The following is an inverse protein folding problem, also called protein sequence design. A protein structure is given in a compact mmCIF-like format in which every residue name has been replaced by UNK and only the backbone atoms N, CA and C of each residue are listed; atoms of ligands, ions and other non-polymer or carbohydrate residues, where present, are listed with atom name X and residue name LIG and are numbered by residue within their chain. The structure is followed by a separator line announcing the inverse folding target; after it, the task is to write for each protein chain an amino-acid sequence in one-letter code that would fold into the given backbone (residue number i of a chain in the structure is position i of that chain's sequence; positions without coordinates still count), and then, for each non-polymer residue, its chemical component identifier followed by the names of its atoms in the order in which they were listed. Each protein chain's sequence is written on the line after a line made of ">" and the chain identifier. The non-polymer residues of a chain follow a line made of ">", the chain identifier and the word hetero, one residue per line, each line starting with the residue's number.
data_IF_496303264376
#
_entry.id   IF_496303264376
#
_cell.length_a   1.000
_cell.length_b   1.000
_cell.length_c   1.000
_cell.angle_alpha   90.00
_cell.angle_beta   90.00
_cell.angle_gamma   90.00
#
_symmetry.space_group_name_H-M   'P 1'
#
loop_
_entity.id
_entity.type
_entity.pdbx_description
1 polymer ?
#
# COMPACT_ATOMS: atom_id res chain seq x y z
N UNK A 1 -16.40 -4.81 -6.13
CA UNK A 1 -15.74 -5.64 -5.66
C UNK A 1 -14.47 -6.24 -5.14
N UNK A 2 -13.35 -4.81 -5.49
CA UNK A 2 -12.29 -4.96 -4.99
C UNK A 2 -12.35 -4.33 -3.34
N UNK A 3 -13.18 -3.41 -3.17
CA UNK A 3 -12.94 -3.23 -1.77
C UNK A 3 -14.33 -4.09 -0.71
N UNK A 4 -14.98 -4.63 -1.05
CA UNK A 4 -15.32 -6.13 -0.48
C UNK A 4 -14.33 -6.94 -0.61
N UNK A 5 -13.68 -7.38 -1.16
CA UNK A 5 -12.63 -8.50 -1.02
C UNK A 5 -11.37 -7.44 0.01
N UNK A 6 -11.21 -6.50 -0.13
CA UNK A 6 -10.31 -5.73 1.12
C UNK A 6 -11.03 -5.74 2.42
N UNK A 7 -12.28 -6.06 2.70
CA UNK A 7 -12.50 -5.82 3.61
C UNK A 7 -12.90 -7.39 4.61
N UNK A 8 -12.36 -7.96 3.34
CA UNK A 8 -13.02 -9.89 3.97
C UNK A 8 -11.59 -10.50 4.24
N UNK A 9 -10.56 -9.75 2.76
CA UNK A 9 -8.95 -10.49 2.96
C UNK A 9 -8.42 -10.50 4.57
N UNK A 10 -8.52 -9.47 5.54
CA UNK A 10 -7.18 -9.36 6.88
C UNK A 10 -8.56 -10.65 7.63
N UNK A 11 -9.64 -10.62 7.89
CA UNK A 11 -10.34 -11.61 8.63
C UNK A 11 -10.55 -12.91 7.95
N UNK A 12 -10.55 -13.34 6.74
CA UNK A 12 -10.45 -14.31 6.57
C UNK A 12 -9.27 -15.26 6.39
N UNK A 13 -7.96 -14.05 6.00
CA UNK A 13 -6.50 -14.77 6.15
C UNK A 13 -6.70 -14.74 7.83
N UNK A 14 -7.07 -14.18 8.76
CA UNK A 14 -6.77 -14.35 9.64
C UNK A 14 -7.76 -15.65 10.39
N UNK A 15 -8.54 -15.80 10.20
CA UNK A 15 -9.19 -17.51 10.33
C UNK A 15 -8.57 -18.36 9.50
N UNK A 16 -7.90 -18.53 8.39
CA UNK A 16 -7.04 -19.71 7.95
C UNK A 16 -5.78 -19.41 8.76
N UNK A 17 -5.26 -18.68 9.26
CA UNK A 17 -3.93 -18.87 9.84
C UNK A 17 -4.18 -19.04 11.45
N UNK A 18 -5.14 -18.73 11.45
CA UNK A 18 -5.10 -19.31 13.17
C UNK A 18 -5.79 -20.31 13.86
N UNK A 19 -6.82 -20.94 13.05
CA UNK A 19 -7.61 -22.12 13.27
C UNK A 19 -6.87 -23.24 12.13
N UNK A 20 -6.96 -23.18 11.10
CA UNK A 20 -6.02 -24.14 10.54
C UNK A 20 -4.89 -24.26 10.33
N UNK A 21 -3.85 -23.28 9.55
CA UNK A 21 -2.80 -23.32 8.95
C UNK A 21 -2.51 -22.09 7.71
N UNK A 22 -1.79 -21.05 7.49
CA UNK A 22 -1.46 -20.48 6.45
C UNK A 22 -1.54 -21.13 5.39
N UNK A 23 -1.44 -22.28 5.23
CA UNK A 23 -1.86 -22.96 4.22
C UNK A 23 -2.89 -23.06 3.12
N UNK A 24 -4.02 -22.94 3.70
CA UNK A 24 -5.16 -23.25 3.56
C UNK A 24 -5.67 -22.01 2.98
N UNK A 25 -5.08 -20.72 3.32
CA UNK A 25 -5.43 -19.55 2.71
C UNK A 25 -5.05 -19.78 1.04
N UNK A 26 -3.87 -20.16 0.44
CA UNK A 26 -3.75 -20.64 -1.22
C UNK A 26 -4.33 -21.87 -1.39
N UNK A 27 -5.03 -23.03 -0.54
CA UNK A 27 -5.60 -24.04 -0.80
C UNK A 27 -7.11 -23.42 -1.25
N UNK A 28 -7.33 -22.30 -0.58
CA UNK A 28 -8.66 -21.58 -0.95
C UNK A 28 -8.76 -20.96 -2.17
N UNK A 29 -7.36 -19.94 -2.59
CA UNK A 29 -7.61 -19.43 -4.08
C UNK A 29 -7.50 -20.56 -4.88
N UNK A 30 -6.67 -22.03 -5.03
CA UNK A 30 -6.91 -22.79 -5.62
C UNK A 30 -8.21 -23.32 -6.09
N UNK A 31 -8.88 -23.41 -5.07
CA UNK A 31 -11.05 -23.69 -5.27
C UNK A 31 -11.50 -22.75 -5.95
N UNK A 32 -11.16 -21.15 -5.60
CA UNK A 32 -11.72 -20.44 -6.23
C UNK A 32 -11.46 -20.24 -7.98
N UNK A 33 -10.44 -21.02 -8.27
CA UNK A 33 -9.49 -20.94 -9.49
C UNK A 33 -10.47 -21.83 -10.62
N UNK A 34 -10.53 -23.34 -9.64
CA UNK A 34 -11.16 -24.24 -9.95
C UNK A 34 -12.74 -23.53 -10.21
N UNK A 35 -13.25 -23.29 -9.19
CA UNK A 35 -14.34 -22.99 -9.95
C UNK A 35 -14.84 -22.02 -10.78
N UNK A 36 -14.25 -20.73 -11.07
CA UNK A 36 -13.67 -20.32 -12.47
C UNK A 36 -13.66 -20.92 -13.76
N UNK A 37 -12.69 -21.68 -13.56
CA UNK A 37 -12.70 -22.24 -14.34
C UNK A 37 -13.97 -23.29 -14.95
N UNK A 38 -14.66 -24.24 -13.98
CA UNK A 38 -16.06 -24.95 -14.27
C UNK A 38 -16.79 -23.86 -14.59
N UNK A 39 -16.82 -22.68 -14.32
CA UNK A 39 -18.41 -21.72 -15.43
C UNK A 39 -17.50 -20.51 -16.06
N UNK A 40 -16.62 -20.83 -16.79
CA UNK A 40 -16.26 -20.40 -17.69
C UNK A 40 -16.96 -20.42 -19.25
N UNK A 41 -17.75 -21.62 -19.09
CA UNK A 41 -18.19 -22.30 -20.06
C UNK A 41 -19.94 -21.50 -20.27
N UNK A 42 -20.11 -20.89 -19.32
CA UNK A 42 -21.32 -19.81 -19.09
C UNK A 42 -20.78 -17.94 -19.69
N UNK A 43 -19.70 -17.98 -19.31
CA UNK A 43 -19.39 -16.97 -19.60
C UNK A 43 -19.44 -16.47 -21.14
N UNK A 44 -20.23 -15.00 -21.52
CA UNK A 44 -20.13 -15.53 -23.09
C UNK A 44 -18.55 -15.21 -23.81
N UNK A 45 -18.65 -15.80 -25.35
CA UNK A 45 -17.19 -15.87 -25.85
C UNK A 45 -17.36 -14.11 -26.69
N UNK A 46 -16.53 -13.60 -25.97
CA UNK A 46 -16.09 -12.41 -27.00
C UNK A 46 -15.50 -12.72 -28.64
N UNK A 47 -15.79 -12.19 -29.38
CA UNK A 47 -14.34 -12.28 -30.86
C UNK A 47 -13.11 -11.71 -30.11
N UNK A 48 -12.07 -11.60 -30.27
CA UNK A 48 -10.40 -11.68 -30.13
C UNK A 48 -10.65 -10.56 -31.08
N UNK A 49 -10.32 -9.37 -30.63
CA UNK A 49 -10.61 -7.69 -31.14
C UNK A 49 -9.35 -7.96 -31.99
N UNK A 50 -7.99 -8.89 -31.46
CA UNK A 50 -6.57 -8.81 -32.17
C UNK A 50 -6.40 -10.30 -32.30
N UNK A 51 -5.11 -10.38 -33.41
CA UNK A 51 -4.63 -11.96 -33.64
C UNK A 51 -3.82 -12.29 -32.80
N UNK A 52 -3.81 -13.80 -32.30
CA UNK A 52 -2.75 -14.51 -31.37
C UNK A 52 -1.01 -13.58 -32.12
N UNK A 53 -0.74 -13.44 -32.97
CA UNK A 53 0.12 -13.21 -33.56
C UNK A 53 0.77 -11.70 -33.31
N UNK A 54 -0.07 -11.03 -32.80
CA UNK A 54 -0.21 -9.34 -32.01
C UNK A 54 0.54 -8.91 -30.93
N UNK A 55 0.21 -10.51 -30.11
CA UNK A 55 1.00 -10.74 -28.22
C UNK A 55 2.37 -10.29 -28.73
N UNK A 56 2.39 -9.20 -27.44
CA UNK A 56 3.74 -8.68 -27.20
C UNK A 56 4.17 -9.54 -25.87
N UNK A 57 4.89 -10.45 -26.11
CA UNK A 57 5.71 -11.33 -25.66
C UNK A 57 6.92 -10.65 -25.20
N UNK A 58 7.73 -10.25 -26.01
CA UNK A 58 8.85 -9.36 -25.40
C UNK A 58 8.69 -8.45 -24.93
N UNK A 59 7.75 -7.66 -24.70
CA UNK A 59 7.55 -6.45 -24.20
C UNK A 59 6.88 -7.13 -22.67
N UNK A 60 6.10 -7.83 -22.17
CA UNK A 60 6.02 -8.94 -21.08
C UNK A 60 6.78 -9.54 -20.63
N UNK A 61 7.52 -9.67 -20.83
CA UNK A 61 9.44 -10.23 -20.19
C UNK A 61 10.28 -9.26 -19.72
N UNK A 62 10.31 -8.22 -20.64
CA UNK A 62 11.00 -7.10 -20.39
C UNK A 62 10.24 -6.36 -18.78
N UNK A 63 9.11 -5.98 -19.58
CA UNK A 63 7.95 -5.27 -17.75
C UNK A 63 8.20 -6.31 -16.99
N UNK A 64 8.08 -7.22 -16.74
CA UNK A 64 8.02 -8.49 -15.64
C UNK A 64 9.22 -8.59 -15.23
N UNK A 65 10.44 -9.02 -15.75
CA UNK A 65 11.91 -8.82 -14.86
C UNK A 65 12.36 -6.83 -14.42
N UNK A 66 11.84 -6.14 -14.80
CA UNK A 66 11.78 -4.56 -14.66
C UNK A 66 10.96 -4.56 -13.43
N UNK A 67 10.15 -4.93 -13.29
CA UNK A 67 8.97 -5.17 -12.45
C UNK A 67 9.82 -6.09 -11.00
N UNK A 68 9.85 -7.35 -10.92
CA UNK A 68 10.42 -7.90 -10.30
C UNK A 68 11.52 -7.29 -9.53
N UNK A 69 12.52 -7.05 -10.24
CA UNK A 69 14.26 -6.62 -10.06
C UNK A 69 13.91 -5.34 -9.40
N UNK A 70 12.83 -4.80 -9.57
CA UNK A 70 12.60 -2.87 -8.47
C UNK A 70 11.92 -3.46 -7.51
N UNK A 71 10.89 -4.31 -7.10
CA UNK A 71 10.30 -4.76 -5.86
C UNK A 71 11.33 -5.62 -5.10
N UNK A 72 11.99 -6.65 -5.62
CA UNK A 72 13.09 -7.42 -5.00
C UNK A 72 14.25 -6.03 -4.32
N UNK A 73 14.88 -5.69 -5.30
CA UNK A 73 15.64 -4.41 -4.81
C UNK A 73 15.26 -3.59 -3.43
N UNK A 74 13.84 -3.30 -3.64
CA UNK A 74 13.65 -2.88 -2.47
C UNK A 74 13.09 -3.68 -1.46
N UNK A 75 12.97 -4.64 -1.23
CA UNK A 75 12.65 -5.81 -0.03
C UNK A 75 13.97 -6.37 0.48
N UNK A 76 15.26 -5.91 -0.29
CA UNK A 76 16.45 -6.29 -0.20
C UNK A 76 17.43 -5.16 0.60
N UNK A 77 16.40 -3.98 0.66
CA UNK A 77 17.58 -2.78 0.92
C UNK A 77 17.84 -3.09 2.33
N UNK A 78 17.05 -3.70 3.04
CA UNK A 78 17.51 -3.98 4.74
C UNK A 78 18.06 -5.01 5.20
N UNK A 79 18.94 -5.59 3.97
CA UNK A 79 19.82 -6.99 4.24
C UNK A 79 21.17 -6.48 3.52
N UNK A 80 21.01 -5.60 2.20
CA UNK A 80 22.42 -5.98 1.78
C UNK A 80 22.19 -4.13 0.81
N UNK A 81 22.36 -2.98 1.21
CA UNK A 81 22.15 -1.86 0.47
C UNK A 81 22.97 -1.78 -0.85
N UNK A 82 23.67 -1.43 -0.69
CA UNK A 82 25.20 -1.68 -1.72
C UNK A 82 24.20 -2.28 -3.28
N UNK A 83 24.24 -3.61 -2.83
CA UNK A 83 23.62 -4.77 -3.89
C UNK A 83 22.13 -3.92 -4.19
N UNK A 84 21.48 -4.11 -3.38
CA UNK A 84 20.13 -3.55 -3.54
C UNK A 84 19.75 -2.43 -4.68
N UNK A 85 20.51 -1.48 -4.25
CA UNK A 85 20.62 -0.14 -5.19
C UNK A 85 21.24 -0.14 -6.24
N UNK A 86 21.78 -1.57 -6.78
CA UNK A 86 22.36 -1.84 -8.48
C UNK A 86 21.33 -2.49 -8.44
N UNK A 87 20.53 -3.33 -8.02
CA UNK A 87 19.15 -3.93 -8.37
C UNK A 87 17.61 -3.37 -8.80
N UNK A 88 18.17 -2.23 -8.24
CA UNK A 88 16.89 -1.40 -8.18
C UNK A 88 17.34 -0.28 -9.38
N UNK A 89 18.42 -0.59 -9.84
CA UNK A 89 18.47 0.70 -11.02
C UNK A 89 18.94 -0.17 -12.25
N UNK A 90 19.14 -1.59 -12.07
CA UNK A 90 18.81 -2.49 -13.00
C UNK A 90 17.64 -2.39 -13.60
N UNK A 91 16.36 -2.77 -12.51
CA UNK A 91 15.11 -2.88 -12.86
C UNK A 91 14.63 -1.55 -13.09
N UNK A 92 14.55 -0.20 -12.70
CA UNK A 92 14.76 1.25 -13.14
C UNK A 92 15.20 1.12 -14.87
N UNK A 93 15.78 0.81 -14.98
CA UNK A 93 16.30 0.41 -16.90
C UNK A 93 16.08 0.08 -17.56
N UNK A 94 15.65 -1.56 -17.18
CA UNK A 94 14.65 -2.45 -17.76
C UNK A 94 13.59 -2.27 -17.81
N UNK A 95 12.56 -1.35 -17.17
CA UNK A 95 11.72 -0.57 -17.47
C UNK A 95 11.38 0.59 -18.19
N UNK A 96 12.98 1.25 -18.17
CA UNK A 96 12.62 2.86 -19.71
C UNK A 96 12.76 1.81 -20.61
N UNK A 97 13.83 0.80 -20.98
CA UNK A 97 14.01 0.02 -22.01
C UNK A 97 12.54 -0.75 -22.51
N UNK A 98 11.52 -0.92 -21.59
CA UNK A 98 10.43 -1.46 -21.70
C UNK A 98 9.70 -0.17 -22.64
N UNK A 99 9.67 0.59 -21.99
CA UNK A 99 8.56 2.45 -22.37
C UNK A 99 9.44 2.45 -23.83
N UNK A 100 10.71 2.00 -23.98
CA UNK A 100 11.56 2.78 -25.26
C UNK A 100 10.96 1.77 -26.60
N UNK A 101 10.81 0.38 -26.31
CA UNK A 101 10.43 -0.46 -26.39
C UNK A 101 8.97 -0.94 -27.33
N UNK A 102 7.99 -0.16 -26.37
CA UNK A 102 6.57 0.05 -26.50
C UNK A 102 6.25 0.60 -27.63
N UNK A 103 7.13 2.52 -27.24
CA UNK A 103 7.26 3.25 -27.88
C UNK A 103 7.92 2.85 -29.28
N UNK A 104 8.63 2.45 -30.02
CA UNK A 104 9.32 1.56 -30.70
C UNK A 104 8.57 1.03 -31.44
N UNK A 105 7.60 -0.13 -30.74
CA UNK A 105 6.98 -1.39 -31.52
C UNK A 105 5.67 -0.28 -32.27
N UNK A 106 4.84 0.40 -31.40
CA UNK A 106 3.77 1.38 -31.51
C UNK A 106 3.88 1.95 -33.14
N UNK A 107 5.30 2.53 -33.39
CA UNK A 107 5.49 3.03 -34.31
C UNK A 107 5.86 2.28 -35.64
N UNK A 108 5.65 1.17 -35.36
CA UNK A 108 6.33 0.01 -36.42
C UNK A 108 5.01 -0.07 -36.69
N UNK A 109 3.44 0.20 -36.65
CA UNK A 109 2.08 -0.49 -36.70
C UNK A 109 2.09 -1.17 -36.02
N UNK A 110 3.00 -2.29 -35.11
CA UNK A 110 2.07 -3.71 -34.21
C UNK A 110 1.86 -3.08 -32.56
N UNK A 111 0.84 -3.75 -32.47
CA UNK A 111 0.24 -3.31 -31.07
C UNK A 111 1.00 -3.82 -29.71
N UNK A 112 1.07 -2.46 -28.94
CA UNK A 112 2.10 -2.91 -28.06
C UNK A 112 1.02 -3.36 -26.65
N UNK A 113 1.90 -3.86 -25.74
CA UNK A 113 1.67 -4.40 -24.56
C UNK A 113 0.76 -3.19 -24.00
N UNK A 114 1.49 -2.24 -23.48
CA UNK A 114 0.52 -1.12 -23.11
C UNK A 114 0.82 0.03 -23.95
N UNK A 115 -0.11 0.48 -24.36
CA UNK A 115 0.11 2.12 -25.06
C UNK A 115 -0.12 3.30 -23.93
N UNK A 116 1.60 3.59 -24.32
CA UNK A 116 2.17 4.56 -23.32
C UNK A 116 1.97 6.41 -23.53
N UNK A 117 1.52 6.36 -24.83
CA UNK A 117 0.06 7.18 -25.11
C UNK A 117 -0.49 7.75 -24.68
N UNK A 118 -1.58 6.50 -23.98
CA UNK A 118 -2.20 7.46 -22.87
C UNK A 118 -1.98 7.92 -21.44
N UNK A 119 -0.85 7.83 -21.46
CA UNK A 119 -0.08 8.38 -20.41
C UNK A 119 0.20 9.97 -20.48
N UNK A 120 -0.27 10.33 -22.08
CA UNK A 120 -0.29 11.86 -22.57
C UNK A 120 -1.55 12.61 -21.71
N UNK A 121 -2.33 11.98 -21.38
CA UNK A 121 -3.51 12.17 -21.00
C UNK A 121 -3.38 12.69 -19.74
N UNK A 122 -3.48 13.82 -18.89
CA UNK A 122 -3.18 14.46 -17.76
C UNK A 122 -3.86 13.49 -16.63
N UNK A 123 -5.10 13.43 -17.15
CA UNK A 123 -5.83 12.60 -15.80
C UNK A 123 -5.47 10.99 -15.50
N UNK A 124 -5.23 10.61 -16.82
CA UNK A 124 -4.75 9.16 -16.59
C UNK A 124 -3.25 8.97 -16.39
N UNK A 125 -2.63 10.53 -16.45
CA UNK A 125 -0.96 9.56 -15.61
C UNK A 125 -1.36 10.32 -14.49
N UNK A 126 -1.68 11.30 -13.54
CA UNK A 126 -2.05 12.04 -12.34
C UNK A 126 -2.79 11.09 -11.97
N UNK A 127 -3.74 10.40 -11.86
CA UNK A 127 -5.17 9.78 -11.57
C UNK A 127 -4.64 8.56 -10.91
N UNK A 128 -3.43 7.81 -11.99
CA UNK A 128 -2.39 6.59 -11.57
C UNK A 128 -1.81 6.28 -10.58
N UNK A 129 -0.78 7.62 -10.67
CA UNK A 129 0.07 8.08 -9.91
C UNK A 129 -0.52 8.53 -8.20
N UNK A 130 -2.10 9.31 -8.35
CA UNK A 130 -2.54 8.93 -7.20
C UNK A 130 -3.34 7.60 -6.84
N UNK A 131 -3.67 6.62 -7.69
CA UNK A 131 -3.85 5.08 -7.44
C UNK A 131 -2.64 4.54 -6.50
N UNK A 132 -1.40 4.85 -7.25
CA UNK A 132 0.21 3.91 -6.82
C UNK A 132 0.25 4.89 -5.32
N UNK A 133 0.03 5.65 -5.10
CA UNK A 133 0.29 6.16 -3.62
C UNK A 133 -0.53 5.83 -2.56
N UNK A 134 -1.84 6.17 -3.08
CA UNK A 134 -2.86 5.91 -1.94
C UNK A 134 -3.25 4.16 -1.79
N UNK A 135 -2.42 2.84 -2.73
CA UNK A 135 -2.42 1.86 -2.57
C UNK A 135 -0.94 1.80 -1.67
N UNK A 136 -0.06 2.47 -1.90
CA UNK A 136 1.12 2.51 -0.84
C UNK A 136 0.82 2.44 0.46
N UNK A 137 0.23 3.94 0.47
CA UNK A 137 0.12 4.34 2.06
C UNK A 137 -1.46 3.29 2.79
N UNK A 138 -1.96 2.39 1.96
CA UNK A 138 -3.03 1.43 2.52
C UNK A 138 -2.05 0.54 2.62
N UNK A 139 -1.56 0.16 1.71
CA UNK A 139 -0.64 -1.43 1.98
C UNK A 139 0.12 -1.57 3.26
N UNK A 140 1.35 -0.44 3.21
CA UNK A 140 2.17 -0.11 4.34
C UNK A 140 1.61 0.23 6.25
N UNK A 141 0.68 1.51 5.97
CA UNK A 141 0.05 1.36 6.74
C UNK A 141 -0.90 0.09 7.70
N UNK A 142 -1.09 -0.83 7.00
CA UNK A 142 -1.79 -2.27 7.10
C UNK A 142 -0.82 -3.08 7.86
N UNK A 143 0.15 -2.90 6.64
CA UNK A 143 1.53 -3.96 6.95
C UNK A 143 2.11 -3.24 8.57
N UNK A 144 2.49 -2.33 8.81
CA UNK A 144 2.82 -1.60 10.14
C UNK A 144 1.90 -1.80 11.29
N UNK A 145 0.62 -1.82 11.54
CA UNK A 145 -0.33 -1.75 12.15
C UNK A 145 -0.95 -3.18 12.15
N UNK A 146 -0.81 -3.88 11.41
CA UNK A 146 -0.41 -5.82 11.42
C UNK A 146 0.68 -6.40 12.03
N UNK A 147 2.18 -6.13 12.40
CA UNK A 147 2.99 -6.04 12.73
C UNK A 147 3.01 -5.33 14.75
N UNK A 148 2.62 -4.51 14.45
CA UNK A 148 2.59 -3.72 15.72
C UNK A 148 1.44 -4.41 16.48
N UNK A 149 0.24 -4.87 16.41
CA UNK A 149 -0.93 -5.52 16.66
C UNK A 149 -0.37 -7.20 17.34
N UNK A 150 0.72 -7.90 16.25
CA UNK A 150 0.53 -9.26 16.21
C UNK A 150 2.51 -9.17 17.22
N UNK A 151 3.25 -8.06 17.38
CA UNK A 151 4.57 -8.46 18.03
C UNK A 151 4.32 -8.03 19.00
N UNK A 152 3.86 -6.49 18.93
CA UNK A 152 3.54 -5.93 20.47
C UNK A 152 2.59 -6.19 21.50
N UNK A 153 1.25 -5.88 20.71
CA UNK A 153 0.24 -6.73 21.60
C UNK A 153 0.32 -8.27 21.52
N UNK A 154 0.96 -9.35 20.92
CA UNK A 154 1.00 -10.23 20.64
C UNK A 154 -0.33 -10.86 20.37
N UNK A 155 -1.22 -10.41 19.35
CA UNK A 155 -2.67 -10.64 19.23
C UNK A 155 -2.35 -11.91 18.47
N UNK A 156 -2.83 -12.66 18.22
CA UNK A 156 -2.89 -13.73 17.29
C UNK A 156 -3.63 -13.54 15.62
N UNK A 157 -3.12 -13.73 14.77
CA UNK A 157 -4.34 -13.38 13.23
C UNK A 157 -5.62 -13.21 13.14
N UNK A 158 -6.01 -13.80 13.62
CA UNK A 158 -7.89 -13.69 13.89
C UNK A 158 -8.10 -12.43 14.15
N UNK A 159 -7.67 -11.96 15.76
CA UNK A 159 -7.73 -10.64 16.31
C UNK A 159 -6.94 -9.79 16.00
N UNK A 160 -5.89 -10.00 15.38
CA UNK A 160 -5.25 -9.32 14.26
C UNK A 160 -6.40 -8.46 12.83
N UNK A 161 -7.06 -9.49 12.52
CA UNK A 161 -8.02 -9.31 11.43
C UNK A 161 -9.37 -8.16 12.06
N UNK A 162 -9.83 -8.85 12.90
CA UNK A 162 -10.71 -8.14 13.44
C UNK A 162 -10.75 -7.10 14.04
N UNK A 163 -9.72 -6.46 14.59
CA UNK A 163 -9.03 -4.86 15.34
C UNK A 163 -8.57 -4.33 13.49
N UNK A 164 -8.40 -4.49 12.49
CA UNK A 164 -8.38 -3.97 11.58
C UNK A 164 -9.61 -3.58 10.56
N UNK A 165 -10.63 -4.14 10.98
CA UNK A 165 -12.39 -4.22 10.29
C UNK A 165 -12.49 -2.92 10.17
N UNK A 166 -12.13 -2.15 11.79
CA UNK A 166 -12.95 -0.52 11.22
C UNK A 166 -12.20 -0.22 10.09
N UNK A 167 -11.10 -0.10 9.92
CA UNK A 167 -10.65 0.77 8.61
C UNK A 167 -10.85 0.21 7.22
N UNK A 168 -11.26 -1.19 7.00
CA UNK A 168 -11.65 -2.20 5.80
C UNK A 168 -12.80 -1.64 5.66
N UNK A 169 -13.75 -1.34 6.47
CA UNK A 169 -15.34 -1.11 6.74
C UNK A 169 -15.50 0.35 6.45
N UNK A 170 -14.57 1.16 6.86
CA UNK A 170 -14.48 2.45 6.33
C UNK A 170 -14.29 2.46 5.13
N UNK A 171 -13.28 2.02 4.41
CA UNK A 171 -13.15 2.16 3.32
C UNK A 171 -14.19 1.62 2.58
N UNK A 172 -14.93 0.48 2.76
CA UNK A 172 -15.94 -0.06 2.03
C UNK A 172 -17.22 0.71 1.80
N UNK A 173 -17.41 1.32 2.71
CA UNK A 173 -18.53 2.28 2.95
C UNK A 173 -18.01 3.30 1.78
N UNK A 174 -17.19 4.45 2.77
CA UNK A 174 -16.76 5.63 1.95
C UNK A 174 -16.83 5.23 0.53
N UNK A 175 -15.70 4.09 -0.46
CA UNK A 175 -16.29 3.88 -1.80
C UNK A 175 -17.35 3.51 -2.09
N UNK A 176 -17.78 2.73 -1.42
CA UNK A 176 -19.54 2.71 -2.49
C UNK A 176 -20.02 3.91 -2.31
N UNK A 177 -19.68 4.86 -1.15
CA UNK A 177 -20.57 5.88 -1.71
C UNK A 177 -20.03 7.25 -2.08
N UNK A 178 -18.74 6.98 -2.82
CA UNK A 178 -18.08 7.67 -3.69
C UNK A 178 -18.85 8.09 -5.01
N UNK A 179 -18.93 7.45 -5.82
CA UNK A 179 -19.72 7.62 -6.98
C UNK A 179 -20.93 8.22 -7.18
N UNK A 180 -21.71 8.02 -5.95
CA UNK A 180 -23.40 9.07 -5.98
C UNK A 180 -22.83 10.22 -5.40
N UNK A 181 -22.20 10.61 -4.41
CA UNK A 181 -21.48 11.84 -3.86
C UNK A 181 -20.45 12.85 -4.73
N UNK A 182 -19.90 12.20 -5.51
CA UNK A 182 -19.03 12.81 -6.65
C UNK A 182 -19.96 13.37 -7.72
N UNK A 183 -21.38 12.60 -7.91
CA UNK A 183 -22.45 13.46 -8.71
C UNK A 183 -22.58 14.60 -8.18
N UNK A 184 -22.79 15.21 -7.05
CA UNK A 184 -23.05 16.67 -6.41
C UNK A 184 -22.13 17.70 -6.19
N UNK A 185 -20.63 16.77 -5.40
CA UNK A 185 -19.66 17.75 -5.23
C UNK A 185 -18.26 17.97 -5.92
N UNK A 186 -18.36 16.86 -7.00
CA UNK A 186 -17.28 16.78 -8.15
C UNK A 186 -16.47 16.36 -7.48
N UNK A 187 -15.83 15.19 -8.67
CA UNK A 187 -14.72 14.26 -8.14
C UNK A 187 -13.57 14.76 -7.04
N UNK A 188 -13.08 15.70 -7.60
CA UNK A 188 -11.98 16.31 -7.48
C UNK A 188 -11.91 16.84 -5.96
N UNK A 189 -13.15 17.52 -5.37
CA UNK A 189 -13.47 18.11 -4.41
C UNK A 189 -14.00 17.21 -3.40
N UNK A 190 -14.32 15.93 -4.09
CA UNK A 190 -14.78 14.66 -2.80
C UNK A 190 -13.61 13.89 -2.71
N UNK A 191 -12.57 13.69 -3.80
CA UNK A 191 -11.37 12.57 -3.43
C UNK A 191 -9.99 14.17 -2.33
N UNK A 192 -10.67 15.72 -3.22
CA UNK A 192 -9.40 16.11 -1.69
C UNK A 192 -10.07 15.79 -0.22
N UNK A 193 -11.37 16.02 0.09
CA UNK A 193 -12.21 15.60 1.59
C UNK A 193 -11.90 13.98 1.64
N UNK A 194 -11.88 13.31 1.03
CA UNK A 194 -11.02 11.98 1.44
C UNK A 194 -9.80 11.78 1.65
N UNK A 195 -8.28 12.68 0.88
CA UNK A 195 -7.36 13.20 1.87
C UNK A 195 -6.87 13.79 2.96
N UNK A 196 -8.06 14.90 3.20
CA UNK A 196 -7.86 15.39 4.50
C UNK A 196 -8.52 14.26 5.36
N UNK A 197 -9.45 13.52 5.14
CA UNK A 197 -10.29 13.08 6.33
C UNK A 197 -9.09 11.45 6.47
N UNK A 198 -8.07 10.82 5.46
CA UNK A 198 -7.20 9.86 5.37
C UNK A 198 -5.94 10.61 6.55
N UNK A 199 -5.41 11.74 6.59
CA UNK A 199 -4.67 12.38 6.98
C UNK A 199 -4.91 12.70 8.75
N UNK A 200 -5.99 13.23 8.94
CA UNK A 200 -6.80 13.25 10.57
C UNK A 200 -6.39 12.20 10.58
N UNK A 201 -6.85 10.65 10.00
CA UNK A 201 -7.15 9.12 10.55
C UNK A 201 -5.94 9.01 10.88
N UNK A 202 -4.88 9.36 10.32
CA UNK A 202 -3.35 8.98 10.03
C UNK A 202 -2.54 9.88 11.87
N UNK A 203 -2.88 11.13 12.10
CA UNK A 203 -2.83 12.07 13.26
C UNK A 203 -3.03 11.40 14.36
N UNK A 204 -4.55 11.00 14.16
CA UNK A 204 -5.18 10.00 15.58
C UNK A 204 -4.52 9.04 16.00
N UNK A 205 -3.85 7.91 14.52
CA UNK A 205 -3.32 6.73 15.10
C UNK A 205 -2.50 6.92 15.24
N UNK A 206 -1.31 8.31 14.79
CA UNK A 206 -0.22 8.65 15.41
C UNK A 206 0.05 8.38 16.96
N UNK A 207 -0.66 8.89 18.04
CA UNK A 207 -0.86 9.31 19.13
C UNK A 207 -1.27 7.96 20.21
N UNK A 208 -1.59 6.74 19.67
CA UNK A 208 -2.63 5.76 19.64
C UNK A 208 -0.95 4.81 20.63
N UNK A 209 -0.12 4.61 19.35
CA UNK A 209 0.58 3.06 19.57
C UNK A 209 1.69 3.11 20.81
N UNK A 210 0.80 2.92 21.85
CA UNK A 210 2.01 2.25 23.28
C UNK A 210 1.63 0.87 23.46
N UNK A 211 2.60 0.54 24.45
CA UNK A 211 2.75 -0.68 25.03
C UNK A 211 2.16 -1.16 25.53
N UNK A 212 1.18 -0.77 25.99
CA UNK A 212 -0.65 -0.79 26.78
C UNK A 212 -1.75 -0.52 26.30
N UNK A 213 -1.78 -0.22 25.21
CA UNK A 213 -2.41 0.31 24.12
C UNK A 213 -3.84 -0.61 24.27
N UNK A 214 -4.92 -0.04 24.23
CA UNK A 214 -6.18 -0.80 23.89
C UNK A 214 -6.59 -1.09 22.92
N UNK A 215 -7.04 -2.26 22.47
CA UNK A 215 -7.66 -2.21 20.62
C UNK A 215 -8.15 -0.98 20.50
N UNK A 216 -9.42 -0.69 21.37
CA UNK A 216 -10.65 -0.20 21.24
C UNK A 216 -10.22 1.43 20.87
N UNK A 217 -8.86 1.57 21.49
CA UNK A 217 -8.26 2.89 21.25
C UNK A 217 -7.61 3.29 19.41
N UNK A 218 -7.78 2.18 19.32
CA UNK A 218 -6.85 2.03 17.69
C UNK A 218 -8.06 2.56 16.08
N UNK A 219 -9.38 2.07 17.23
CA UNK A 219 -10.59 1.77 15.91
C UNK A 219 -11.27 2.85 15.40
N UNK A 220 -11.36 4.33 16.33
CA UNK A 220 -11.66 5.30 15.52
C UNK A 220 -10.86 6.15 14.59
N UNK A 221 -9.37 5.96 14.87
CA UNK A 221 -8.47 6.09 13.94
C UNK A 221 -8.08 5.88 12.69
N UNK A 222 -8.40 4.12 12.86
CA UNK A 222 -8.60 3.34 11.77
C UNK A 222 -9.68 3.49 10.26
N UNK A 223 -10.77 3.44 11.49
CA UNK A 223 -12.18 3.89 10.69
C UNK A 223 -11.85 5.03 10.00
N UNK A 224 -11.88 6.15 10.37
CA UNK A 224 -11.24 7.30 9.99
C UNK A 224 -10.26 7.54 8.88
N UNK A 225 -9.27 6.94 8.65
CA UNK A 225 -8.26 6.60 7.49
C UNK A 225 -8.70 5.97 6.30
N UNK A 226 -9.44 4.87 6.97
CA UNK A 226 -10.13 3.86 5.37
C UNK A 226 -11.44 4.29 4.92
N UNK A 227 -11.80 5.20 5.63
CA UNK A 227 -13.15 5.86 5.00
C UNK A 227 -12.59 7.97 4.20
N UNK A 228 -11.07 7.70 4.82
CA UNK A 228 -10.30 8.88 3.72
C UNK A 228 -10.32 8.51 2.20
N UNK A 229 -8.96 7.44 2.63
CA UNK A 229 -9.05 6.27 1.67
C UNK A 229 -9.69 5.31 0.82
N UNK A 230 -10.86 5.09 1.10
CA UNK A 230 -11.99 4.62 0.15
C UNK A 230 -13.13 5.71 -0.80
N UNK A 231 -12.91 7.27 -0.16
CA UNK A 231 -12.99 8.23 -1.69
C UNK A 231 -11.81 8.59 -2.15
N UNK A 232 -10.67 8.20 -2.16
CA UNK A 232 -9.34 8.90 -2.48
C UNK A 232 -9.29 7.30 -3.45
N UNK A 233 -9.24 6.52 -3.31
CA UNK A 233 -8.90 5.09 -4.38
C UNK A 233 -10.28 4.99 -5.22
N UNK A 234 -11.88 5.17 -4.94
CA UNK A 234 -12.44 4.69 -5.37
C UNK A 234 -12.47 6.07 -6.67
N UNK A 235 -12.12 6.99 -6.52
CA UNK A 235 -12.41 8.03 -7.13
C UNK A 235 -10.96 8.33 -8.32
N UNK A 236 -9.86 7.97 -7.69
CA UNK A 236 -8.88 7.38 -8.81
C UNK A 236 -8.93 7.00 -9.97
N UNK A 237 -9.65 5.61 -9.84
CA UNK A 237 -9.80 4.84 -10.64
C UNK A 237 -11.15 5.72 -12.26
N UNK A 238 -12.23 6.17 -11.40
CA UNK A 238 -12.69 7.16 -12.09
C UNK A 238 -12.43 8.24 -12.84
N UNK A 239 -11.54 8.97 -12.75
CA UNK A 239 -11.14 10.13 -13.20
C UNK A 239 -10.01 9.74 -14.00
N UNK A 240 -9.02 9.10 -13.55
CA UNK A 240 -8.13 7.88 -14.58
C UNK A 240 -8.50 7.76 -15.84
N UNK A 241 -9.88 7.02 -16.07
CA UNK A 241 -10.53 6.73 -17.45
C UNK A 241 -11.14 7.89 -17.74
N UNK A 242 -11.30 8.48 -17.38
CA UNK A 242 -13.10 9.47 -17.66
C UNK A 242 -12.83 10.07 -18.97
N UNK A 243 -11.47 9.89 -19.49
CA UNK A 243 -10.84 11.14 -20.66
C UNK A 243 -10.44 10.03 -22.18
N UNK A 244 -10.32 8.98 -21.41
CA UNK A 244 -10.11 7.59 -22.35
C UNK A 244 -10.97 7.40 -23.30
N UNK A 245 -10.16 7.34 -24.40
CA UNK A 245 -11.47 6.31 -25.67
C UNK A 245 -11.75 4.98 -25.38
N UNK A 246 -12.93 4.54 -26.36
CA UNK A 246 -13.22 2.96 -25.82
C UNK A 246 -11.87 2.10 -26.22
N UNK A 247 -11.86 2.76 -26.97
CA UNK A 247 -10.60 1.99 -27.58
C UNK A 247 -9.48 1.55 -26.85
N UNK A 248 -9.21 3.08 -25.92
CA UNK A 248 -7.95 3.05 -25.13
C UNK A 248 -8.00 1.96 -23.90
N UNK A 249 -9.91 1.93 -23.10
CA UNK A 249 -10.33 1.47 -21.90
C UNK A 249 -9.20 0.28 -21.01
N UNK A 250 -9.30 -0.89 -22.27
CA UNK A 250 -8.05 -2.19 -21.82
C UNK A 250 -7.24 -1.70 -21.18
N UNK A 251 -6.47 -0.79 -22.19
CA UNK A 251 -4.74 -0.69 -21.26
C UNK A 251 -4.75 0.38 -20.66
N UNK A 252 -6.00 1.33 -20.42
CA UNK A 252 -6.22 2.49 -19.20
C UNK A 252 -6.11 1.46 -17.97
N UNK A 253 -7.17 0.48 -17.80
CA UNK A 253 -7.48 -0.63 -17.02
C UNK A 253 -6.23 -1.30 -16.32
N UNK A 254 -5.42 -1.49 -17.71
CA UNK A 254 -3.80 -2.06 -17.10
C UNK A 254 -3.08 -1.42 -16.24
N UNK A 255 -3.07 -0.42 -16.64
CA UNK A 255 -1.81 0.72 -16.31
C UNK A 255 -2.73 0.68 -14.85
N UNK A 256 -4.06 1.21 -14.79
CA UNK A 256 -4.33 1.24 -13.07
C UNK A 256 -4.39 0.47 -12.25
N UNK A 257 -4.47 -1.02 -12.52
CA UNK A 257 -4.37 -2.25 -12.06
C UNK A 257 -2.52 -2.27 -11.40
N UNK A 258 -1.71 -2.17 -12.81
CA UNK A 258 -0.44 -2.25 -12.35
C UNK A 258 0.00 -1.55 -11.28
N UNK A 259 -0.67 -0.13 -11.23
CA UNK A 259 -0.41 0.61 -10.20
C UNK A 259 -1.26 0.64 -8.70
N UNK A 260 -1.98 -0.12 -8.65
CA UNK A 260 -2.90 -0.24 -7.33
C UNK A 260 -1.40 -1.64 -7.19
N UNK A 261 -1.24 -2.43 -7.33
CA UNK A 261 -0.66 -3.45 -6.92
C UNK A 261 0.81 -3.39 -6.51
N UNK A 262 1.75 -2.29 -7.56
CA UNK A 262 2.58 -1.66 -7.02
C UNK A 262 2.68 -1.22 -5.86
N UNK A 263 1.73 -0.23 -6.14
CA UNK A 263 1.60 0.54 -4.43
C UNK A 263 1.34 -0.05 -3.47
N UNK A 264 0.49 -1.37 -3.58
CA UNK A 264 0.72 -1.90 -2.43
C UNK A 264 1.70 -2.71 -2.28
N UNK A 265 2.70 -3.36 -2.94
CA UNK A 265 3.95 -4.26 -2.95
C UNK A 265 5.23 -3.26 -2.44
N UNK A 266 5.12 -1.83 -2.99
CA UNK A 266 6.22 -0.79 -2.86
C UNK A 266 5.52 -0.24 -1.19
N UNK A 267 4.48 -0.26 -1.00
CA UNK A 267 3.93 0.00 0.49
C UNK A 267 4.77 -0.42 1.42
N UNK A 268 4.56 -2.08 1.37
CA UNK A 268 5.07 -2.62 2.72
C UNK A 268 5.93 -2.52 2.62
N UNK A 269 7.18 -2.77 1.45
CA UNK A 269 8.64 -2.55 1.50
C UNK A 269 9.32 -1.60 2.03
N UNK A 270 8.41 0.10 1.46
CA UNK A 270 9.24 0.91 2.20
C UNK A 270 8.61 1.28 3.62
N UNK A 271 7.31 1.02 4.21
CA UNK A 271 6.97 1.19 5.50
C UNK A 271 7.85 0.44 6.21
N UNK A 272 8.45 -1.08 5.73
CA UNK A 272 9.40 -1.71 6.48
C UNK A 272 10.40 -0.91 6.57
N UNK A 273 11.41 -0.21 6.03
CA UNK A 273 12.50 0.09 5.88
C UNK A 273 12.26 1.28 6.50
N UNK A 274 10.72 2.32 6.91
CA UNK A 274 10.59 3.47 7.66
C UNK A 274 10.70 2.89 9.12
N UNK A 275 9.63 1.64 9.11
CA UNK A 275 9.32 1.27 10.81
C UNK A 275 11.35 0.67 11.19
N UNK A 276 12.01 0.53 10.51
CA UNK A 276 13.65 0.41 10.93
C UNK A 276 13.93 1.71 11.50
N UNK A 277 13.98 2.81 10.56
CA UNK A 277 14.38 3.69 10.89
C UNK A 277 13.80 4.58 11.64
N UNK A 278 12.50 4.13 12.23
CA UNK A 278 11.92 4.84 13.45
C UNK A 278 12.06 4.31 14.35
N UNK A 279 12.54 2.86 14.65
CA UNK A 279 13.25 2.41 15.46
C UNK A 279 14.48 2.79 16.30
N UNK A 280 15.41 2.95 14.84
CA UNK A 280 16.65 4.09 15.58
C UNK A 280 16.39 5.08 15.91
N UNK A 281 15.57 6.14 15.51
CA UNK A 281 15.04 7.46 15.93
C UNK A 281 14.73 7.59 17.31
N UNK A 282 13.71 6.26 17.67
CA UNK A 282 12.84 6.36 18.74
C UNK A 282 14.03 5.72 19.85
N UNK A 283 15.02 4.96 19.49
CA UNK A 283 16.27 4.83 20.59
C UNK A 283 17.21 5.62 20.90
N UNK A 284 17.17 6.80 19.90
CA UNK A 284 18.09 7.73 19.99
C UNK A 284 17.40 8.85 20.87
N UNK A 285 15.75 8.94 20.91
CA UNK A 285 15.55 9.33 22.00
C UNK A 285 15.02 9.15 23.14
N UNK A 286 15.42 7.54 23.36
CA UNK A 286 15.11 7.03 24.29
C UNK A 286 16.43 7.34 25.14
N UNK A 287 17.31 6.82 24.56
CA UNK A 287 18.88 7.34 25.15
C UNK A 287 18.84 8.71 25.62
N UNK A 288 18.50 9.71 24.97
CA UNK A 288 18.42 11.49 25.39
C UNK A 288 17.27 11.24 27.17
N UNK A 289 16.45 10.60 27.36
CA UNK A 289 15.76 10.64 28.23
C UNK A 289 16.00 9.88 29.22
N UNK A 290 16.83 8.90 28.97
CA UNK A 290 17.49 7.73 30.17
C UNK A 290 18.68 7.55 29.95
N UNK A 291 19.54 7.82 29.63
CA UNK A 291 21.02 7.55 29.09
C UNK A 291 21.50 9.00 28.91
N UNK A 292 20.91 10.41 29.30
CA UNK A 292 21.33 11.64 28.67
C UNK A 292 23.17 11.63 28.24
N UNK A 293 23.88 11.20 29.31
CA UNK A 293 25.92 10.53 29.17
C UNK A 293 25.55 10.35 28.13
N UNK A 294 25.27 9.39 26.73
CA UNK A 294 25.35 9.08 25.79
C UNK A 294 24.56 9.29 24.62
N UNK A 295 23.77 10.45 24.64
CA UNK A 295 23.60 11.19 23.53
C UNK A 295 24.30 11.43 22.75
N UNK A 296 23.80 10.97 21.27
CA UNK A 296 24.76 11.07 20.37
C UNK A 296 25.83 10.02 20.08
N UNK A 297 25.89 9.32 20.71
CA UNK A 297 27.17 8.16 21.19
C UNK A 297 26.29 7.28 19.66
N UNK A 298 26.88 7.15 18.40
CA UNK A 298 26.32 6.74 17.30
C UNK A 298 26.63 4.58 18.15
N UNK A 299 27.92 4.44 18.40
CA UNK A 299 28.19 3.47 18.92
C UNK A 299 27.60 2.98 20.10
N UNK A 300 26.85 3.55 20.45
CA UNK A 300 26.07 2.90 21.98
C UNK A 300 24.56 2.73 21.55
N UNK A 301 23.80 3.67 20.56
CA UNK A 301 22.73 3.38 19.70
C UNK A 301 22.35 2.43 18.76
N UNK A 302 23.73 2.07 18.57
CA UNK A 302 23.82 0.89 17.43
C UNK A 302 23.90 -0.30 18.15
N UNK A 303 24.66 -0.60 19.40
CA UNK A 303 24.59 -1.70 20.78
C UNK A 303 23.21 -1.92 21.25
N UNK A 304 22.53 -0.63 21.59
CA UNK A 304 21.76 -0.67 21.72
C UNK A 304 20.01 -1.22 20.48
N UNK A 305 20.62 -1.18 19.69
CA UNK A 305 19.70 -1.21 18.60
C UNK A 305 19.65 -3.06 18.22
N UNK A 306 20.59 -3.32 17.94
CA UNK A 306 21.18 -4.75 18.00
C UNK A 306 20.52 -5.48 19.37
N UNK A 307 20.82 -5.00 21.27
CA UNK A 307 20.18 -5.63 21.96
C UNK A 307 18.25 -5.79 21.97
N UNK A 308 17.78 -4.52 21.21
CA UNK A 308 16.51 -4.46 20.98
C UNK A 308 16.50 -5.41 20.15
N UNK A 309 16.94 -6.12 19.21
CA UNK A 309 16.39 -6.81 17.89
C UNK A 309 16.91 -8.44 18.93
N UNK A 310 17.54 -8.64 19.98
CA UNK A 310 17.51 -9.66 20.47
C UNK A 310 16.66 -9.85 21.23
N UNK A 311 15.62 -9.22 21.93
CA UNK A 311 14.57 -9.10 22.69
C UNK A 311 13.77 -10.13 21.84
N UNK A 312 13.51 -11.33 22.81
CA UNK A 312 12.60 -12.18 22.28
C UNK A 312 10.89 -12.01 22.54
N UNK A 313 10.61 -11.66 23.71
CA UNK A 313 9.80 -11.36 23.97
C UNK A 313 9.19 -10.27 24.69
N UNK A 314 8.18 -9.94 24.91
CA UNK A 314 7.54 -8.50 25.68
C UNK A 314 7.56 -8.62 27.39
N UNK A 315 7.20 -10.28 27.36
CA UNK A 315 7.43 -10.80 28.62
C UNK A 315 8.18 -10.70 29.32
N UNK A 316 9.44 -10.60 29.30
CA UNK A 316 10.90 -11.21 29.80
C UNK A 316 11.10 -9.02 30.05
N UNK A 317 10.68 -7.94 29.23
CA UNK A 317 10.83 -6.70 30.25
C UNK A 317 9.95 -5.95 30.47
N UNK A 318 8.71 -6.91 31.29
CA UNK A 318 7.76 -5.93 32.23
C UNK A 318 8.96 -6.02 33.38
N UNK A 319 9.40 -6.56 33.78
CA UNK A 319 10.53 -6.70 35.19
C UNK A 319 10.70 -5.59 35.92
N UNK A 320 11.04 -4.30 34.93
CA UNK A 320 11.91 -3.09 35.24
C UNK A 320 11.23 -2.32 34.42
N UNK A 321 10.72 -0.81 35.61
CA UNK A 321 9.94 0.00 34.95
C UNK A 321 10.50 0.88 33.37
N UNK A 322 11.68 1.28 33.97
CA UNK A 322 12.97 1.81 33.47
C UNK A 322 13.21 1.12 31.83
N UNK A 323 13.42 -0.01 31.65
CA UNK A 323 13.12 -1.08 30.61
C UNK A 323 11.72 -0.79 30.02
N UNK A 324 10.66 -0.96 30.29
CA UNK A 324 8.94 -0.60 29.81
C UNK A 324 9.03 0.48 29.59
N UNK A 325 9.79 1.91 30.09
CA UNK A 325 9.44 3.39 29.66
C UNK A 325 10.75 3.24 28.20
N UNK A 326 11.62 3.05 28.09
CA UNK A 326 12.47 2.82 27.22
C UNK A 326 11.71 2.42 25.85
N UNK A 327 11.13 1.23 26.29
CA UNK A 327 10.61 0.26 25.20
C UNK A 327 9.25 1.04 24.27
N UNK A 328 8.54 1.71 25.45
CA UNK A 328 7.19 2.24 25.23
C UNK A 328 7.20 3.66 24.33
N UNK A 329 8.71 4.45 24.64
CA UNK A 329 9.26 6.02 23.54
C UNK A 329 9.46 5.19 22.21
N UNK A 330 10.53 3.70 22.15
CA UNK A 330 11.12 3.30 20.79
C UNK A 330 9.70 2.99 20.05
N UNK A 331 8.40 2.48 20.43
CA UNK A 331 7.51 1.95 19.82
C UNK A 331 6.56 2.91 19.65
N UNK A 332 6.49 3.77 20.53
CA UNK A 332 5.62 5.12 20.33
C UNK A 332 5.90 6.02 19.09
N UNK A 333 7.42 6.37 19.12
CA UNK A 333 8.29 7.24 17.89
C UNK A 333 8.04 6.46 16.60
N UNK A 334 8.36 5.23 17.03
CA UNK A 334 8.12 4.34 15.41
C UNK A 334 6.99 4.53 14.73
N UNK A 335 5.92 4.06 15.38
CA UNK A 335 5.16 4.39 14.74
C UNK A 335 4.39 5.65 14.33
N UNK A 336 4.17 6.59 15.49
CA UNK A 336 4.24 8.11 14.92
C UNK A 336 5.12 8.27 13.83
N UNK A 337 6.04 7.88 13.44
CA UNK A 337 6.93 8.54 12.44
C UNK A 337 6.23 7.67 11.71
N UNK A 338 5.67 6.40 11.46
CA UNK A 338 5.22 5.71 10.50
C UNK A 338 3.86 5.88 9.68
N UNK A 339 3.30 6.87 10.44
CA UNK A 339 1.59 7.35 10.45
C UNK A 339 1.64 8.63 10.06
N UNK A 340 3.13 9.24 10.36
CA UNK A 340 3.62 10.85 9.96
C UNK A 340 3.80 10.89 8.37
N UNK A 341 4.46 9.65 8.22
CA UNK A 341 5.05 9.55 6.48
C UNK A 341 4.05 8.86 5.70
N UNK A 342 2.88 8.59 6.26
CA UNK A 342 1.77 8.24 5.11
C UNK A 342 0.71 9.31 5.36
N UNK A 343 0.77 10.05 6.26
CA UNK A 343 -0.24 11.45 6.10
C UNK A 343 0.52 11.99 5.09
N UNK A 344 2.12 12.26 5.21
CA UNK A 344 2.99 13.18 4.20
C UNK A 344 2.51 12.70 2.81
N UNK A 345 2.69 10.94 2.50
CA UNK A 345 1.94 10.58 1.07
C UNK A 345 0.47 11.31 0.63
N UNK A 346 -0.20 10.98 1.68
CA UNK A 346 -1.96 11.19 1.44
C UNK A 346 -2.04 13.25 1.40
N UNK A 347 -0.56 13.59 2.00
CA UNK A 347 -1.04 15.67 1.51
C UNK A 347 -0.38 15.56 -0.28
N UNK A 348 0.43 14.71 -0.43
CA UNK A 348 1.20 14.80 -1.53
C UNK A 348 -0.13 14.61 -2.69
N UNK A 349 -0.84 13.11 -2.58
CA UNK A 349 -2.07 12.89 -2.72
C UNK A 349 -3.08 13.85 -2.98
N UNK A 350 -3.15 14.52 -2.10
CA UNK A 350 -4.11 16.03 -2.01
C UNK A 350 -3.75 16.74 -3.22
N UNK A 351 -2.17 17.20 -2.92
CA UNK A 351 -1.89 18.31 -3.92
C UNK A 351 -2.04 17.77 -5.32
N UNK A 352 -1.24 16.50 -6.02
CA UNK A 352 -1.85 15.91 -6.96
C UNK A 352 -3.31 16.10 -7.04
N UNK A 353 -4.48 15.71 -6.28
CA UNK A 353 -5.84 15.87 -6.56
C UNK A 353 -6.34 17.41 -7.36
N UNK A 354 -5.59 18.43 -6.67
CA UNK A 354 -5.42 19.43 -7.55
C UNK A 354 -5.28 19.85 -8.64
N UNK A 355 -4.19 19.12 -9.11
CA UNK A 355 -3.93 19.08 -10.87
C UNK A 355 -5.13 18.40 -11.72
N UNK A 356 -5.82 17.53 -11.06
CA UNK A 356 -6.50 16.73 -11.93
C UNK A 356 -7.61 17.42 -12.43
N UNK A 357 -8.21 17.90 -13.42
CA UNK A 357 -9.34 18.50 -14.28
C UNK A 357 -10.46 17.32 -14.18
N UNK A 358 -11.70 18.66 -13.80
CA UNK A 358 -13.02 18.27 -13.55
C UNK A 358 -13.61 18.31 -14.84
N UNK A 359 -14.11 17.28 -15.07
CA UNK A 359 -14.97 17.41 -16.47
C UNK A 359 -16.22 17.40 -15.90
N UNK A 360 -16.98 18.57 -16.23
CA UNK A 360 -18.29 19.15 -16.03
C UNK A 360 -19.02 17.77 -16.75
N UNK A 361 -19.80 16.82 -16.05
CA UNK A 361 -20.76 15.77 -16.70
C UNK A 361 -22.18 16.91 -16.93
N UNK A 362 -21.78 17.06 -18.71
CA UNK A 362 -22.92 17.46 -19.13
C UNK A 362 -23.77 16.62 -18.68
N UNK A 363 -25.39 17.32 -18.14
CA UNK A 363 -26.40 16.67 -17.86
C UNK A 363 -26.96 16.10 -19.58
#
# INVERSE_FOLDING_TARGET
>A
MGAIAAAIGPLFGGVMTTFLSWKYGFASELIIVIIILLLQSKIPSFPPTESKKDLDITGTIISLIGLVLLVYGILSLTNDFNTSIGVIIVGIIALVGFVWFELRRKRSGKVPLLDIELLKDKNLSVGTLILLLAYLSMGGALFAISLFLQSVLQLNAFDTGLTTLPLTIGLLIFALMAPSLSVKLGHRKLMAIGCIIAIVGCMLLSTQFRLHTSMLNLLPGMFIMGAGLGFAMALSVDIAIINVPPEGQNGASGITSTSQSLGESMGTAIIGIILILGVFGGISHAVDVYAPEYSGNETFELEAYESFQTVSSINDIQSDPTVVGIVDIILQDTMAFVMQITAIIMAIVLILTLLLEDKKIKK
#
